data_IF_930767394313
#
_entry.id   IF_930767394313
#
_cell.length_a   1.000
_cell.length_b   1.000
_cell.length_c   1.000
_cell.angle_alpha   90.00
_cell.angle_beta   90.00
_cell.angle_gamma   90.00
#
_symmetry.space_group_name_H-M   'P 1'
#
loop_
_entity.id
_entity.type
_entity.pdbx_description
1 polymer ?
#
# COMPACT_ATOMS: atom_id res chain seq x y z
N UNK A 1 5.63 -12.51 -18.70
CA UNK A 1 7.33 -12.41 -19.59
C UNK A 1 8.08 -11.75 -17.85
N UNK A 2 8.20 -12.72 -17.17
CA UNK A 2 9.40 -12.40 -15.90
C UNK A 2 10.66 -11.38 -16.77
N UNK A 3 10.88 -10.34 -15.59
CA UNK A 3 11.48 -8.94 -16.06
C UNK A 3 12.78 -8.58 -14.74
N UNK A 4 13.87 -9.33 -14.69
CA UNK A 4 15.10 -8.53 -13.63
C UNK A 4 15.57 -7.45 -14.15
N UNK A 5 15.57 -6.64 -12.97
CA UNK A 5 16.51 -5.33 -13.42
C UNK A 5 17.04 -5.02 -11.84
N UNK A 6 18.34 -3.78 -12.00
CA UNK A 6 18.92 -3.07 -11.25
C UNK A 6 18.12 -2.07 -11.15
N UNK A 7 17.28 -1.39 -11.40
CA UNK A 7 16.92 0.21 -11.32
C UNK A 7 17.16 0.90 -10.03
N UNK A 8 16.73 -0.41 -9.14
CA UNK A 8 16.75 -0.01 -8.04
C UNK A 8 18.44 0.51 -7.04
N UNK A 9 19.38 0.04 -7.89
CA UNK A 9 20.30 0.33 -7.39
C UNK A 9 21.12 1.46 -8.77
N UNK A 10 20.12 2.54 -9.20
CA UNK A 10 20.39 3.54 -10.01
C UNK A 10 20.24 4.80 -9.58
N UNK A 11 20.43 5.71 -10.14
CA UNK A 11 19.97 7.53 -10.20
C UNK A 11 18.08 7.30 -10.13
N UNK A 12 17.31 6.22 -10.47
CA UNK A 12 16.14 6.14 -10.25
C UNK A 12 15.52 6.04 -9.04
N UNK A 13 16.57 5.13 -8.23
CA UNK A 13 16.24 5.01 -6.19
C UNK A 13 16.85 6.23 -5.72
N UNK A 14 17.91 7.25 -6.30
CA UNK A 14 18.22 8.66 -5.44
C UNK A 14 17.68 9.66 -6.27
N UNK A 15 16.78 9.82 -7.22
CA UNK A 15 16.00 10.63 -7.63
C UNK A 15 14.45 10.49 -6.72
N UNK A 16 14.33 10.00 -6.04
CA UNK A 16 13.37 9.51 -5.13
C UNK A 16 11.93 9.12 -5.69
N UNK A 17 12.07 7.00 -5.85
CA UNK A 17 11.85 6.27 -6.34
C UNK A 17 9.92 6.19 -6.18
N UNK A 18 9.51 6.59 -4.95
CA UNK A 18 8.36 6.65 -4.65
C UNK A 18 7.61 8.21 -5.22
N UNK A 19 8.42 9.53 -4.76
CA UNK A 19 8.00 10.56 -5.49
C UNK A 19 8.01 11.18 -6.82
N UNK A 20 9.13 10.58 -7.52
CA UNK A 20 9.47 11.29 -8.37
C UNK A 20 9.24 10.14 -9.94
N UNK A 21 10.47 8.86 -9.53
CA UNK A 21 10.81 8.11 -11.01
C UNK A 21 10.53 6.96 -10.96
N UNK A 22 9.20 6.36 -10.31
CA UNK A 22 8.80 4.25 -10.20
C UNK A 22 8.01 4.57 -11.53
N UNK A 23 7.69 5.59 -12.15
CA UNK A 23 6.34 5.57 -13.31
C UNK A 23 7.28 5.29 -13.99
N UNK A 24 8.22 6.46 -14.79
CA UNK A 24 9.31 6.27 -15.74
C UNK A 24 10.46 5.31 -15.57
N UNK A 25 11.03 4.99 -14.61
CA UNK A 25 11.45 3.62 -14.72
C UNK A 25 10.78 2.31 -15.22
N UNK A 26 9.19 2.07 -14.46
CA UNK A 26 8.19 0.63 -14.94
C UNK A 26 8.13 0.91 -16.56
N UNK A 27 8.35 2.58 -16.62
CA UNK A 27 7.86 2.89 -18.77
C UNK A 27 9.02 2.42 -19.14
N UNK A 28 10.36 2.53 -18.72
CA UNK A 28 11.56 2.51 -19.54
C UNK A 28 11.55 1.18 -20.23
N UNK A 29 11.52 -0.30 -18.63
CA UNK A 29 11.23 -1.05 -19.07
C UNK A 29 10.15 -1.97 -19.90
N UNK A 30 9.53 -0.89 -19.91
CA UNK A 30 8.50 -1.38 -20.72
C UNK A 30 8.54 -1.17 -22.52
N UNK A 31 9.00 0.02 -22.78
CA UNK A 31 9.86 0.29 -23.73
C UNK A 31 11.44 -0.29 -24.31
N UNK A 32 12.03 -1.03 -23.74
CA UNK A 32 12.83 -1.85 -23.56
C UNK A 32 12.16 -3.48 -24.43
N UNK A 33 10.99 -3.33 -23.96
CA UNK A 33 10.21 -4.80 -24.38
C UNK A 33 9.19 -4.43 -25.44
N UNK A 34 9.34 -2.89 -26.43
CA UNK A 34 8.62 -2.71 -27.14
C UNK A 34 7.91 -3.79 -28.70
N UNK A 35 9.03 -4.13 -28.82
CA UNK A 35 9.12 -5.13 -29.95
C UNK A 35 8.16 -6.88 -29.41
N UNK A 36 7.74 -6.38 -28.39
CA UNK A 36 6.88 -7.40 -27.74
C UNK A 36 5.64 -7.72 -26.82
N UNK A 37 5.62 -5.92 -26.74
CA UNK A 37 4.71 -5.54 -25.80
C UNK A 37 3.98 -4.06 -26.45
N UNK A 38 2.93 -4.52 -27.45
CA UNK A 38 1.46 -2.89 -27.87
C UNK A 38 1.25 -1.82 -26.48
N UNK A 39 0.78 -3.01 -25.25
CA UNK A 39 0.37 -2.05 -23.98
C UNK A 39 0.76 -2.61 -22.89
N UNK A 40 1.06 -1.78 -21.87
CA UNK A 40 1.24 -2.09 -20.40
C UNK A 40 0.37 -1.10 -19.30
N UNK A 41 0.00 -1.81 -18.45
CA UNK A 41 -0.67 -1.08 -17.33
C UNK A 41 -0.01 -1.14 -16.20
N UNK A 42 0.21 0.15 -15.78
CA UNK A 42 0.57 0.31 -14.04
C UNK A 42 -0.27 0.71 -13.23
N UNK A 43 0.11 -0.18 -12.25
CA UNK A 43 -1.07 -0.48 -11.43
C UNK A 43 -1.25 0.78 -10.11
N UNK A 44 -2.31 1.74 -10.41
CA UNK A 44 -2.55 2.68 -9.10
C UNK A 44 -2.31 2.34 -7.79
N UNK A 45 -1.58 3.39 -7.18
CA UNK A 45 -1.23 3.35 -5.83
C UNK A 45 -2.77 3.58 -5.08
N UNK A 46 -3.17 4.99 -5.32
CA UNK A 46 -4.06 5.61 -5.17
C UNK A 46 -5.63 6.02 -5.94
N UNK A 47 -6.93 5.74 -5.35
CA UNK A 47 -7.89 6.25 -5.81
C UNK A 47 -8.16 8.02 -7.08
N UNK A 48 -9.25 8.02 -8.04
CA UNK A 48 -8.85 9.56 -8.10
C UNK A 48 -9.08 10.13 -7.25
N UNK A 49 -9.66 9.92 -6.12
CA UNK A 49 -10.19 11.12 -5.15
C UNK A 49 -9.27 11.38 -4.06
N UNK A 50 -7.92 11.12 -3.92
CA UNK A 50 -6.96 11.52 -3.41
C UNK A 50 -5.99 11.43 -4.25
N UNK A 51 -5.66 11.82 -4.76
CA UNK A 51 -4.56 12.04 -6.67
C UNK A 51 -3.65 12.77 -5.78
N UNK A 52 -2.46 12.73 -5.13
CA UNK A 52 -0.86 13.45 -5.12
C UNK A 52 0.31 13.36 -5.98
N UNK A 53 0.74 14.42 -5.93
CA UNK A 53 1.95 14.06 -6.52
C UNK A 53 3.38 12.53 -6.49
N UNK A 54 3.11 11.68 -7.27
CA UNK A 54 3.68 10.27 -7.08
C UNK A 54 4.02 10.41 -8.54
N UNK A 55 5.58 9.81 -8.38
CA UNK A 55 6.25 8.94 -9.43
C UNK A 55 5.22 8.22 -10.44
N UNK A 56 4.16 7.22 -10.24
CA UNK A 56 3.68 7.02 -11.26
C UNK A 56 2.14 7.51 -11.08
N UNK A 57 1.22 8.42 -11.74
CA UNK A 57 0.08 8.75 -11.27
C UNK A 57 -0.56 8.94 -13.17
N UNK A 58 -2.07 8.95 -12.82
CA UNK A 58 -2.64 9.17 -13.97
C UNK A 58 -3.17 10.37 -14.93
N UNK A 59 -1.92 11.17 -14.77
CA UNK A 59 -1.65 12.20 -15.59
C UNK A 59 -0.60 12.19 -16.66
N UNK A 60 0.55 11.88 -15.53
CA UNK A 60 1.55 11.75 -16.36
C UNK A 60 2.04 9.84 -16.71
N UNK A 61 1.31 8.68 -16.52
CA UNK A 61 2.05 8.12 -16.98
C UNK A 61 1.69 7.48 -18.50
N UNK A 62 0.26 8.13 -18.99
CA UNK A 62 -0.03 8.10 -20.34
C UNK A 62 0.65 8.83 -21.38
N UNK A 63 1.47 9.94 -20.58
CA UNK A 63 2.21 10.60 -21.50
C UNK A 63 3.78 9.90 -21.83
N UNK A 64 3.80 8.70 -21.18
CA UNK A 64 5.03 7.95 -21.40
C UNK A 64 4.70 7.02 -22.52
N UNK A 65 3.88 7.12 -23.24
CA UNK A 65 3.53 6.15 -24.47
C UNK A 65 4.27 6.47 -25.20
N UNK A 66 4.41 5.73 -26.32
CA UNK A 66 5.06 5.86 -27.78
C UNK A 66 4.73 5.63 -28.99
N UNK A 67 4.72 5.29 -29.92
CA UNK A 67 4.13 4.87 -31.29
C UNK A 67 3.51 3.78 -31.15
N UNK A 68 4.09 2.68 -30.73
CA UNK A 68 3.95 1.20 -30.47
C UNK A 68 3.79 0.32 -29.35
N UNK A 69 4.14 1.32 -28.13
CA UNK A 69 3.58 0.94 -26.83
C UNK A 69 2.60 2.30 -26.15
N UNK A 70 1.49 1.32 -25.58
CA UNK A 70 0.46 2.20 -25.06
C UNK A 70 1.07 2.18 -23.67
N UNK A 71 1.29 3.15 -22.75
CA UNK A 71 0.90 3.14 -21.08
C UNK A 71 -0.18 3.40 -20.65
N UNK A 72 -0.88 2.73 -19.39
CA UNK A 72 -2.23 3.01 -18.71
C UNK A 72 -2.14 2.79 -17.39
N UNK A 73 -2.41 4.07 -16.50
CA UNK A 73 -2.71 4.25 -15.02
C UNK A 73 -3.66 3.37 -15.01
N UNK A 74 -3.93 1.82 -14.66
CA UNK A 74 -5.06 1.15 -14.13
C UNK A 74 -5.35 1.29 -12.71
N UNK A 75 -6.72 1.24 -12.93
CA UNK A 75 -7.50 0.84 -11.36
C UNK A 75 -7.63 2.26 -10.87
N UNK A 76 -7.11 3.00 -11.08
CA UNK A 76 -7.47 4.97 -10.32
C UNK A 76 -8.73 5.10 -9.82
N UNK A 77 -9.95 4.15 -10.69
CA UNK A 77 -11.08 4.36 -10.22
C UNK A 77 -11.74 4.06 -8.38
N UNK A 78 -10.99 2.91 -8.43
CA UNK A 78 -11.11 1.93 -7.00
C UNK A 78 -9.82 2.25 -6.00
N UNK A 79 -10.70 2.58 -4.95
CA UNK A 79 -9.25 2.69 -3.48
C UNK A 79 -9.06 1.48 -2.97
N UNK A 80 -8.26 1.13 -1.97
CA UNK A 80 -7.48 0.37 -1.62
C UNK A 80 -8.53 -1.05 -1.13
N UNK A 81 -9.25 -0.69 -0.52
CA UNK A 81 -10.35 -1.48 0.00
C UNK A 81 -11.35 -2.50 -1.13
N UNK A 82 -11.65 -1.58 -1.97
CA UNK A 82 -12.46 -2.08 -3.15
C UNK A 82 -11.66 -2.97 -4.00
N UNK A 83 -10.50 -2.69 -4.21
CA UNK A 83 -9.18 -3.80 -4.85
C UNK A 83 -9.00 -5.08 -4.07
N UNK A 84 -8.85 -4.70 -2.58
CA UNK A 84 -8.86 -5.67 -1.56
C UNK A 84 -10.21 -7.02 -1.83
N UNK A 85 -11.11 -5.87 -2.03
CA UNK A 85 -12.29 -6.67 -1.67
C UNK A 85 -12.48 -7.35 -3.24
N UNK A 86 -12.30 -6.86 -4.16
CA UNK A 86 -12.34 -7.69 -5.61
C UNK A 86 -11.02 -8.67 -5.50
N UNK A 87 -10.21 -8.43 -5.38
CA UNK A 87 -9.16 -9.78 -5.53
C UNK A 87 -9.15 -10.44 -4.50
N UNK A 88 -10.19 -10.64 -3.47
CA UNK A 88 -10.19 -11.45 -2.12
C UNK A 88 -11.45 -12.75 -2.94
N UNK A 89 -11.80 -12.27 -4.16
CA UNK A 89 -12.90 -13.12 -4.52
C UNK A 89 -11.96 -14.38 -5.27
N UNK A 90 -10.51 -14.26 -5.54
CA UNK A 90 -10.34 -15.06 -6.92
C UNK A 90 -8.99 -15.79 -6.23
N UNK A 91 -9.12 -17.17 -6.38
CA UNK A 91 -8.03 -17.94 -5.81
C UNK A 91 -6.28 -17.26 -5.76
N UNK A 92 -6.07 -17.27 -7.10
CA UNK A 92 -4.69 -17.02 -7.07
C UNK A 92 -3.90 -15.88 -6.22
N UNK A 93 -5.24 -15.00 -5.80
CA UNK A 93 -4.90 -13.54 -4.81
C UNK A 93 -4.59 -14.38 -4.01
N UNK A 94 -5.64 -15.52 -3.43
CA UNK A 94 -5.65 -16.18 -1.69
C UNK A 94 -4.05 -17.13 -1.68
N UNK A 95 -3.82 -17.77 -2.59
CA UNK A 95 -2.86 -18.35 -2.69
C UNK A 95 -1.35 -17.63 -3.10
N UNK A 96 -1.17 -16.54 -3.48
CA UNK A 96 0.00 -15.92 -4.23
C UNK A 96 -0.23 -14.04 -3.06
N UNK A 97 -0.88 -13.51 -2.91
CA UNK A 97 -0.82 -12.15 -2.93
C UNK A 97 0.51 -12.07 -2.06
N UNK A 98 0.99 -11.42 -2.14
CA UNK A 98 2.52 -10.76 -1.57
C UNK A 98 2.10 -9.26 -1.79
N UNK A 99 2.27 -8.50 -0.38
CA UNK A 99 2.06 -7.24 0.07
C UNK A 99 3.45 -6.56 0.90
N UNK A 100 4.25 -7.83 1.41
CA UNK A 100 5.03 -7.33 2.32
C UNK A 100 6.45 -6.11 1.74
N UNK A 101 7.23 -5.67 2.67
CA UNK A 101 8.60 -5.42 2.03
C UNK A 101 9.66 -6.33 2.15
N UNK A 102 9.16 -7.50 2.76
CA UNK A 102 10.32 -8.74 2.36
C UNK A 102 10.55 -9.14 1.49
N UNK A 103 12.09 -9.16 0.84
CA UNK A 103 12.25 -9.94 -0.14
C UNK A 103 12.89 -11.18 0.09
N UNK A 104 12.57 -11.85 -0.87
CA UNK A 104 13.10 -13.53 -0.50
C UNK A 104 12.09 -14.55 -0.25
N UNK A 105 10.95 -14.19 0.38
CA UNK A 105 10.32 -15.37 0.62
C UNK A 105 8.85 -15.19 -0.26
N UNK A 106 8.24 -16.12 -0.25
CA UNK A 106 6.97 -16.48 -0.67
C UNK A 106 5.64 -15.98 0.16
N UNK A 107 6.11 -15.91 1.44
CA UNK A 107 5.11 -15.28 2.47
C UNK A 107 5.43 -14.34 2.91
N UNK A 108 4.38 -13.64 3.59
CA UNK A 108 4.11 -12.01 4.06
C UNK A 108 5.36 -12.22 5.25
N UNK A 109 5.40 -11.22 5.73
CA UNK A 109 6.06 -11.13 7.53
C UNK A 109 5.11 -11.10 8.51
N UNK A 110 3.71 -10.73 8.10
CA UNK A 110 2.45 -10.43 8.64
C UNK A 110 2.14 -9.51 9.95
N UNK A 111 3.66 -8.68 10.15
CA UNK A 111 4.05 -8.20 10.95
C UNK A 111 4.11 -6.08 10.85
N UNK A 112 4.97 -6.43 9.18
CA UNK A 112 5.03 -4.51 8.71
C UNK A 112 3.96 -3.76 8.62
N UNK A 113 3.79 -2.86 8.96
CA UNK A 113 2.56 -1.67 8.25
C UNK A 113 1.43 -2.13 6.82
N UNK A 114 2.66 -2.54 5.81
CA UNK A 114 1.40 -3.22 4.72
C UNK A 114 0.95 -4.54 4.92
N UNK A 115 1.86 -5.02 5.80
CA UNK A 115 0.95 -6.28 6.10
C UNK A 115 -0.39 -6.51 6.57
N UNK A 116 -0.17 -5.53 7.80
CA UNK A 116 -1.51 -5.37 8.82
C UNK A 116 -2.50 -4.21 8.25
N UNK A 117 -2.16 -3.63 7.11
CA UNK A 117 -3.01 -3.22 6.53
C UNK A 117 -4.05 -3.90 5.98
N UNK A 118 -3.27 -4.70 5.12
CA UNK A 118 -3.69 -5.85 4.16
C UNK A 118 -4.88 -7.33 4.88
N UNK A 119 -4.58 -7.63 6.30
CA UNK A 119 -5.22 -8.32 7.34
C UNK A 119 -6.14 -7.45 7.42
N UNK A 120 -6.59 -6.51 7.85
CA UNK A 120 -7.62 -5.65 8.74
C UNK A 120 -8.56 -5.43 7.56
N UNK A 121 -8.07 -5.30 6.10
CA UNK A 121 -8.64 -5.18 5.01
C UNK A 121 -9.87 -5.86 4.95
N UNK A 122 -8.89 -7.46 4.64
CA UNK A 122 -9.28 -9.04 4.73
C UNK A 122 -10.09 -9.71 5.81
N UNK A 123 -9.81 -8.82 7.03
CA UNK A 123 -11.00 -9.32 8.39
C UNK A 123 -11.87 -8.61 8.03
N UNK A 124 -12.09 -7.33 7.67
CA UNK A 124 -13.20 -6.61 7.53
C UNK A 124 -14.26 -7.29 6.59
N UNK A 125 -13.84 -7.99 5.92
CA UNK A 125 -14.40 -8.30 4.36
C UNK A 125 -14.86 -9.63 4.72
N UNK A 126 -14.64 -10.35 5.74
CA UNK A 126 -14.68 -11.91 6.27
C UNK A 126 -14.15 -13.16 5.25
N UNK A 127 -12.66 -12.67 4.50
CA UNK A 127 -11.80 -12.81 3.53
C UNK A 127 -10.41 -13.40 4.55
N UNK A 128 -9.87 -13.15 5.23
CA UNK A 128 -8.86 -13.20 6.01
C UNK A 128 -8.63 -14.67 6.38
N UNK A 129 -9.20 -15.57 6.69
CA UNK A 129 -8.73 -17.03 6.76
C UNK A 129 -8.48 -17.61 5.23
N UNK A 130 -8.74 -17.41 4.11
CA UNK A 130 -8.70 -17.75 3.43
C UNK A 130 -7.34 -17.38 2.23
N UNK A 131 -6.29 -15.66 2.95
CA UNK A 131 -4.96 -16.05 2.21
C UNK A 131 -3.91 -16.70 3.06
N UNK A 132 -3.55 -17.30 1.89
CA UNK A 132 -2.52 -18.27 2.70
C UNK A 132 -0.97 -17.91 3.00
N UNK A 133 -0.98 -16.97 1.88
CA UNK A 133 0.60 -16.15 2.39
C UNK A 133 0.30 -15.30 3.89
N UNK A 134 -0.45 -15.11 4.57
CA UNK A 134 -0.02 -14.24 5.72
C UNK A 134 -0.48 -15.24 6.91
N UNK A 135 0.77 -15.33 7.89
CA UNK A 135 0.45 -16.36 9.16
C UNK A 135 -0.72 -15.28 10.15
N UNK A 136 -2.21 -16.57 10.63
CA UNK A 136 -3.15 -15.59 11.07
C UNK A 136 -2.75 -15.50 12.75
N UNK A 137 -1.64 -16.09 13.14
CA UNK A 137 -1.32 -16.10 14.53
C UNK A 137 -0.63 -14.80 14.83
N UNK A 138 -0.20 -14.30 13.78
CA UNK A 138 0.75 -12.56 14.12
C UNK A 138 -0.63 -11.54 13.92
N UNK A 139 -1.94 -11.60 13.72
CA UNK A 139 -3.34 -11.15 13.52
C UNK A 139 -3.46 -10.73 14.53
N UNK A 140 -3.55 -9.89 15.54
CA UNK A 140 -5.18 -9.88 16.80
C UNK A 140 -5.44 -8.19 16.68
N UNK A 141 -6.68 -8.06 17.32
CA UNK A 141 -7.38 -6.80 17.33
C UNK A 141 -6.58 -5.73 18.53
N UNK A 142 -6.37 -6.21 19.76
CA UNK A 142 -5.34 -5.94 20.54
C UNK A 142 -3.97 -5.30 19.85
N UNK A 143 -2.99 -6.03 18.55
CA UNK A 143 -2.31 -5.13 18.00
C UNK A 143 -2.60 -3.71 17.09
N UNK A 144 -4.40 -3.85 16.50
CA UNK A 144 -4.80 -2.90 15.83
C UNK A 144 -4.48 -1.85 16.90
N UNK A 145 -5.06 -1.79 18.24
CA UNK A 145 -5.16 -0.59 18.95
C UNK A 145 -4.31 -0.01 19.75
N UNK A 146 -2.82 -0.33 19.43
CA UNK A 146 -1.43 -0.24 19.26
C UNK A 146 -0.91 0.08 18.34
N UNK A 147 -1.38 0.36 17.26
CA UNK A 147 -0.68 0.42 16.17
C UNK A 147 -0.28 2.17 15.63
N UNK A 148 0.67 2.67 15.37
CA UNK A 148 0.80 4.05 15.47
C UNK A 148 0.82 4.73 13.79
N UNK A 149 -0.08 5.20 13.94
CA UNK A 149 -0.35 5.77 12.33
C UNK A 149 0.49 6.98 11.76
N UNK A 150 1.87 6.92 11.40
CA UNK A 150 2.73 7.92 11.23
C UNK A 150 2.29 9.11 9.98
N UNK A 151 1.97 8.67 9.35
CA UNK A 151 1.26 9.67 8.33
C UNK A 151 -0.08 9.50 7.85
N UNK A 152 -0.81 10.56 6.88
CA UNK A 152 -2.10 11.11 6.37
C UNK A 152 -2.56 9.76 6.16
N UNK A 153 -1.76 9.39 5.16
CA UNK A 153 -2.04 7.43 4.25
C UNK A 153 -2.50 6.36 5.21
N UNK A 154 -1.89 6.18 6.62
CA UNK A 154 -2.27 5.50 7.55
C UNK A 154 -3.30 5.61 8.31
N UNK A 155 -3.77 7.05 8.21
CA UNK A 155 -5.44 7.17 9.00
C UNK A 155 -6.25 7.25 7.69
N UNK A 156 -6.12 7.22 6.50
CA UNK A 156 -6.91 6.84 5.20
C UNK A 156 -7.10 5.87 5.32
N UNK A 157 -5.93 4.56 5.07
CA UNK A 157 -6.64 3.45 5.36
C UNK A 157 -6.95 3.07 6.27
N UNK A 158 -7.00 2.95 7.59
CA UNK A 158 -7.66 2.78 8.82
C UNK A 158 -9.50 3.58 8.82
N UNK A 159 -9.54 4.52 8.22
CA UNK A 159 -10.54 4.87 8.59
C UNK A 159 -11.50 4.16 7.03
N UNK A 160 -11.19 3.81 5.91
CA UNK A 160 -11.51 2.79 5.18
C UNK A 160 -12.35 1.71 5.93
N UNK A 161 -11.65 1.15 6.16
CA UNK A 161 -11.61 -0.32 7.14
C UNK A 161 -12.64 0.08 8.66
N UNK A 162 -12.51 1.46 9.23
CA UNK A 162 -13.70 1.74 9.87
C UNK A 162 -15.18 1.80 9.35
N UNK A 163 -15.04 2.39 8.64
CA UNK A 163 -16.48 2.86 8.01
C UNK A 163 -16.69 1.38 7.24
N UNK A 164 -16.15 0.20 7.06
CA UNK A 164 -16.46 -0.45 6.45
C UNK A 164 -17.02 -1.91 7.74
N UNK A 165 -16.20 -1.24 8.71
CA UNK A 165 -16.89 -1.86 9.82
C UNK A 165 -17.89 -1.36 10.76
N UNK A 166 -18.53 -0.16 11.00
CA UNK A 166 -19.76 0.57 11.02
C UNK A 166 -20.39 -0.23 10.45
N UNK A 167 -21.08 -0.54 9.14
CA UNK A 167 -21.27 -1.06 8.09
C UNK A 167 -22.02 -2.42 8.88
N UNK A 168 -20.39 -3.12 8.94
CA UNK A 168 -20.70 -4.44 9.18
C UNK A 168 -21.14 -4.76 10.60
N UNK A 169 -21.29 -3.89 11.03
CA UNK A 169 -21.53 -3.93 13.09
C UNK A 169 -20.10 -4.52 13.46
N UNK A 170 -18.38 -4.75 13.21
CA UNK A 170 -17.73 -5.17 13.54
C UNK A 170 -16.86 -4.23 15.09
N UNK A 171 -18.03 -3.70 15.92
CA UNK A 171 -17.74 -3.28 17.02
C UNK A 171 -16.35 -3.26 17.56
N UNK A 172 -15.33 -4.34 17.45
CA UNK A 172 -13.88 -4.71 17.78
C UNK A 172 -13.40 -3.81 17.06
N UNK A 173 -13.45 -3.53 15.85
CA UNK A 173 -12.33 -3.35 14.59
C UNK A 173 -12.36 -1.90 15.07
N UNK A 174 -13.84 -1.33 15.32
CA UNK A 174 -13.96 0.22 15.64
C UNK A 174 -13.19 0.81 16.56
N UNK A 175 -13.67 0.02 18.11
CA UNK A 175 -12.48 0.63 18.95
C UNK A 175 -11.24 0.14 18.77
N UNK A 176 -10.61 -0.62 18.09
CA UNK A 176 -9.50 -0.87 18.41
C UNK A 176 -8.79 0.49 17.15
N UNK A 177 -9.42 0.51 16.43
CA UNK A 177 -9.25 1.31 15.31
C UNK A 177 -8.97 2.97 15.70
N UNK A 178 -10.25 3.36 16.41
CA UNK A 178 -10.35 4.41 17.64
C UNK A 178 -9.80 4.78 18.96
N UNK A 179 -9.15 3.76 19.11
CA UNK A 179 -8.20 3.40 20.02
C UNK A 179 -6.18 3.78 19.41
N UNK A 180 -6.17 3.09 18.43
CA UNK A 180 -5.03 3.24 17.71
C UNK A 180 -4.89 4.94 17.46
N UNK A 181 -5.99 5.26 17.23
CA UNK A 181 -6.17 7.36 16.57
C UNK A 181 -5.62 7.46 18.14
N UNK A 182 -6.42 7.70 18.64
CA UNK A 182 -5.94 8.06 20.23
C UNK A 182 -4.25 7.90 21.06
N UNK A 183 -3.63 7.09 20.45
CA UNK A 183 -2.55 6.09 20.36
C UNK A 183 -1.63 7.67 19.86
N UNK A 184 -1.51 7.42 18.50
CA UNK A 184 -0.77 7.62 17.55
C UNK A 184 -0.63 9.28 17.82
N UNK A 185 -1.72 10.52 18.36
CA UNK A 185 -2.03 11.30 18.79
C UNK A 185 -1.05 11.36 20.05
N UNK A 186 -1.20 10.75 21.04
CA UNK A 186 -0.37 10.88 21.84
C UNK A 186 1.34 10.79 21.90
N UNK A 187 1.82 9.93 21.50
CA UNK A 187 2.77 9.23 20.63
C UNK A 187 3.20 10.69 19.63
N UNK A 188 2.46 11.51 19.13
CA UNK A 188 3.28 12.59 18.36
C UNK A 188 3.40 13.54 19.18
N UNK A 189 2.11 14.01 20.42
CA UNK A 189 2.67 15.00 21.25
C UNK A 189 3.76 14.71 22.39
N UNK A 190 4.28 13.60 22.91
CA UNK A 190 5.69 12.89 23.32
C UNK A 190 6.86 13.24 22.16
N UNK A 191 6.60 12.71 21.21
CA UNK A 191 8.26 12.87 20.45
C UNK A 191 7.95 14.47 20.14
N UNK A 192 7.17 15.30 20.05
CA UNK A 192 6.99 17.12 19.63
C UNK A 192 8.23 17.33 21.08
N UNK A 193 7.71 17.15 22.21
CA UNK A 193 7.98 17.68 23.15
C UNK A 193 9.54 16.68 23.55
N UNK A 194 10.34 15.78 23.21
CA UNK A 194 11.25 15.00 22.93
C UNK A 194 12.21 15.72 22.24
N UNK A 195 11.64 16.25 21.30
CA UNK A 195 12.57 17.23 20.36
C UNK A 195 13.00 18.28 20.32
N UNK A 196 11.74 18.76 21.37
CA UNK A 196 12.15 20.19 22.17
C UNK A 196 13.16 20.03 22.99
N UNK A 197 13.35 19.38 24.18
CA UNK A 197 13.93 19.05 25.26
C UNK A 197 15.31 18.55 24.76
N UNK A 198 16.01 17.38 22.98
CA UNK A 198 16.86 17.37 22.90
C UNK A 198 17.34 18.91 22.06
N UNK A 199 16.74 19.51 21.83
CA UNK A 199 17.06 21.28 21.11
C UNK A 199 17.71 21.91 22.18
N UNK A 200 17.23 21.47 23.25
CA UNK A 200 17.34 22.89 24.50
C UNK A 200 18.59 21.97 25.17
N UNK A 201 19.09 20.77 24.74
CA UNK A 201 20.58 20.27 25.52
C UNK A 201 21.34 20.37 24.44
N UNK A 202 21.29 20.82 23.16
CA UNK A 202 22.47 21.16 22.44
C UNK A 202 22.84 22.96 22.31
#
# INVERSE_FOLDING_TARGET
>A
IDVATNLRKTHFNKSGWGKLSHGCALASIAHLLGNRLSKVLIASTGGYTGLIPWGSHPLTDPLLSGSDLTIIHDGAAFNRLQKTEFISKYDLARKYLHVCYSIGTDKNCSQCVKCYRTMMMLDVLDEFKHFETFDKNKYSIAHISKFYNQVSWDYKYMNMVRSLAVIKKRIDLIKAIDSSFKHSKYLDIFLLYARKIEKWLK
#
